data_IF_525139466862
#
_entry.id   IF_525139466862
#
_cell.length_a   1.000
_cell.length_b   1.000
_cell.length_c   1.000
_cell.angle_alpha   90.00
_cell.angle_beta   90.00
_cell.angle_gamma   90.00
#
_symmetry.space_group_name_H-M   'P 1'
#
loop_
_entity.id
_entity.type
_entity.pdbx_description
1 polymer ?
#
# COMPACT_ATOMS: atom_id res chain seq x y z
N UNK A 1 12.80 2.67 -7.06
CA UNK A 1 13.93 2.68 -7.85
C UNK A 1 14.53 1.24 -8.64
N UNK A 2 14.01 0.48 -8.15
CA UNK A 2 14.73 -0.85 -7.98
C UNK A 2 14.77 -1.66 -9.50
N UNK A 3 13.19 -1.52 -10.23
CA UNK A 3 12.99 -1.90 -11.23
C UNK A 3 13.80 -1.23 -13.11
N UNK A 4 13.79 -0.22 -12.86
CA UNK A 4 14.64 0.71 -13.59
C UNK A 4 16.05 0.71 -13.71
N UNK A 5 15.91 0.25 -12.42
CA UNK A 5 18.17 -0.68 -12.87
C UNK A 5 17.95 -1.67 -12.98
N UNK A 6 16.83 -2.57 -12.50
CA UNK A 6 16.97 -4.22 -13.13
C UNK A 6 16.70 -4.13 -15.17
N UNK A 7 15.78 -3.28 -15.38
CA UNK A 7 15.76 -3.26 -16.60
C UNK A 7 16.74 -2.62 -17.27
N UNK A 8 17.90 -1.83 -16.65
CA UNK A 8 18.63 -1.41 -17.46
C UNK A 8 19.76 -2.13 -17.40
N UNK A 9 20.01 -3.26 -16.11
CA UNK A 9 20.94 -4.40 -16.36
C UNK A 9 20.55 -5.24 -17.37
N UNK A 10 19.31 -5.94 -17.40
CA UNK A 10 19.13 -6.71 -18.88
C UNK A 10 19.27 -6.36 -20.11
N UNK A 11 19.10 -4.82 -20.20
CA UNK A 11 19.45 -4.16 -21.48
C UNK A 11 20.99 -4.34 -21.75
N UNK A 12 21.63 -3.98 -20.78
CA UNK A 12 23.29 -4.66 -20.83
C UNK A 12 23.68 -6.18 -21.47
N UNK A 13 22.76 -6.79 -20.58
CA UNK A 13 23.05 -8.69 -21.03
C UNK A 13 22.31 -8.52 -22.43
N UNK A 14 20.96 -8.21 -22.61
CA UNK A 14 21.23 -8.37 -24.12
C UNK A 14 22.11 -8.12 -25.21
N UNK A 15 22.53 -6.62 -24.83
CA UNK A 15 23.13 -5.96 -25.68
C UNK A 15 24.95 -6.42 -25.29
N UNK A 16 25.43 -7.56 -24.84
CA UNK A 16 26.74 -8.24 -24.78
C UNK A 16 26.74 -8.64 -26.04
N UNK A 17 27.83 -8.66 -26.54
CA UNK A 17 28.22 -9.28 -28.11
C UNK A 17 27.66 -10.70 -28.54
N UNK A 18 27.53 -11.73 -27.64
CA UNK A 18 27.32 -13.20 -27.75
C UNK A 18 25.87 -13.48 -27.60
N UNK A 19 25.16 -12.41 -26.92
CA UNK A 19 24.07 -12.71 -26.93
C UNK A 19 22.97 -13.39 -27.97
N UNK A 20 21.98 -14.56 -27.61
CA UNK A 20 20.86 -14.62 -28.80
C UNK A 20 19.87 -14.33 -28.77
N UNK A 21 19.42 -13.61 -30.11
CA UNK A 21 18.36 -13.04 -30.28
C UNK A 21 18.35 -11.16 -29.75
N UNK A 22 19.72 -10.65 -29.83
CA UNK A 22 19.80 -9.05 -29.40
C UNK A 22 19.45 -8.48 -29.78
N UNK A 23 18.86 -8.42 -31.68
CA UNK A 23 18.39 -7.65 -31.94
C UNK A 23 16.34 -7.66 -31.49
N UNK A 24 16.48 -8.60 -31.61
CA UNK A 24 15.02 -9.01 -31.47
C UNK A 24 14.47 -8.53 -30.07
N UNK A 25 15.34 -8.94 -29.14
CA UNK A 25 15.54 -8.51 -27.30
C UNK A 25 15.36 -7.39 -27.14
N UNK A 26 16.30 -6.51 -27.84
CA UNK A 26 16.21 -4.88 -27.84
C UNK A 26 15.15 -4.17 -28.16
N UNK A 27 14.37 -4.59 -28.70
CA UNK A 27 13.22 -3.69 -29.57
C UNK A 27 12.30 -4.56 -28.49
N UNK A 28 12.28 -5.56 -27.64
CA UNK A 28 11.08 -6.11 -27.21
C UNK A 28 11.36 -5.54 -25.46
N UNK A 29 12.75 -5.15 -25.05
CA UNK A 29 13.17 -4.20 -24.11
C UNK A 29 12.45 -2.85 -24.00
N UNK A 30 12.33 -2.52 -25.33
CA UNK A 30 12.31 -0.83 -25.84
C UNK A 30 10.15 -0.45 -25.10
N UNK A 31 9.64 -1.83 -25.70
CA UNK A 31 8.24 -1.93 -25.95
C UNK A 31 8.23 -2.15 -24.42
N UNK A 32 8.49 -2.84 -23.51
CA UNK A 32 8.14 -3.20 -22.33
C UNK A 32 8.76 -2.42 -21.48
N UNK A 33 9.55 -1.77 -21.49
CA UNK A 33 9.92 0.25 -20.80
C UNK A 33 8.70 0.85 -21.25
N UNK A 34 8.42 0.95 -22.46
CA UNK A 34 7.17 1.92 -23.23
C UNK A 34 6.35 1.33 -22.06
N UNK A 35 5.62 0.61 -22.19
CA UNK A 35 4.36 -0.37 -21.47
C UNK A 35 4.71 0.14 -19.88
N UNK A 36 5.59 -0.10 -19.27
CA UNK A 36 5.94 0.15 -17.95
C UNK A 36 5.92 1.81 -17.19
N UNK A 37 6.31 2.26 -18.10
CA UNK A 37 6.29 3.96 -18.17
C UNK A 37 5.13 4.07 -18.93
N UNK A 38 3.83 3.72 -19.43
CA UNK A 38 2.79 4.46 -19.81
C UNK A 38 1.83 4.92 -18.84
N UNK A 39 0.65 5.53 -18.95
CA UNK A 39 -0.29 5.99 -18.13
C UNK A 39 -1.32 4.44 -18.76
N UNK A 40 -1.60 3.76 -17.43
CA UNK A 40 -3.14 2.74 -18.00
C UNK A 40 -3.82 3.56 -17.65
N UNK A 41 -4.95 3.31 -18.61
CA UNK A 41 -6.25 3.41 -18.64
C UNK A 41 -6.83 2.06 -18.34
N UNK A 42 -8.22 2.21 -17.26
CA UNK A 42 -8.84 1.23 -16.53
C UNK A 42 -9.32 0.00 -17.82
N UNK A 43 -9.62 0.63 -19.37
CA UNK A 43 -10.16 -0.54 -20.49
C UNK A 43 -9.20 -1.25 -20.80
N UNK A 44 -7.91 -0.56 -20.82
CA UNK A 44 -7.02 -1.12 -21.21
C UNK A 44 -6.27 -1.81 -20.59
N UNK A 45 -6.24 -2.25 -19.01
CA UNK A 45 -5.31 -2.93 -18.38
C UNK A 45 -5.45 -4.80 -18.88
N UNK A 46 -6.40 -5.17 -18.73
CA UNK A 46 -5.98 -6.71 -19.24
C UNK A 46 -5.36 -6.66 -20.38
N UNK A 47 -5.63 -5.90 -21.43
CA UNK A 47 -4.87 -5.82 -22.90
C UNK A 47 -3.23 -5.70 -22.39
N UNK A 48 -3.18 -4.76 -21.44
CA UNK A 48 -1.55 -4.36 -21.12
C UNK A 48 -0.93 -4.99 -20.69
N UNK A 49 -1.47 -5.42 -19.28
CA UNK A 49 -1.05 -6.90 -18.65
C UNK A 49 -1.13 -8.37 -19.55
N UNK A 50 -1.91 -8.71 -20.48
CA UNK A 50 -1.18 -9.76 -22.20
C UNK A 50 -0.03 -9.03 -22.56
N UNK A 51 0.29 -7.91 -22.66
CA UNK A 51 1.01 -7.62 -23.65
C UNK A 51 2.39 -7.76 -23.21
N UNK A 52 2.49 -7.22 -21.99
CA UNK A 52 3.77 -7.48 -21.06
C UNK A 52 3.94 -9.14 -20.43
N UNK A 53 3.18 -9.77 -20.68
CA UNK A 53 3.23 -11.24 -20.27
C UNK A 53 3.72 -12.06 -21.99
N UNK A 54 3.11 -11.80 -23.23
CA UNK A 54 3.60 -12.05 -24.61
C UNK A 54 4.88 -11.60 -24.60
N UNK A 55 5.26 -10.83 -24.05
CA UNK A 55 6.85 -9.73 -24.13
C UNK A 55 8.03 -10.55 -24.10
N UNK A 56 8.87 -10.65 -24.94
CA UNK A 56 10.18 -11.98 -25.36
C UNK A 56 10.81 -11.92 -23.82
N UNK A 57 10.99 -10.00 -23.83
CA UNK A 57 11.69 -9.92 -22.97
C UNK A 57 11.29 -10.42 -21.06
N UNK A 58 9.95 -10.62 -21.13
CA UNK A 58 9.50 -10.62 -19.74
C UNK A 58 9.45 -12.73 -19.70
N UNK A 59 9.46 -13.10 -21.12
CA UNK A 59 9.70 -14.67 -21.06
C UNK A 59 10.80 -15.34 -20.75
N UNK A 60 11.46 -14.52 -21.68
CA UNK A 60 13.30 -14.66 -21.70
C UNK A 60 14.56 -15.15 -20.06
N UNK A 61 13.98 -13.98 -19.40
CA UNK A 61 14.26 -13.60 -18.34
C UNK A 61 13.65 -14.06 -17.43
N UNK A 62 12.21 -15.02 -16.90
CA UNK A 62 11.18 -15.19 -15.98
C UNK A 62 11.49 -14.03 -15.11
N UNK A 63 10.48 -12.66 -15.90
CA UNK A 63 10.09 -12.01 -14.51
C UNK A 63 9.13 -12.24 -14.03
N UNK A 64 7.97 -13.08 -14.98
CA UNK A 64 7.20 -13.78 -14.11
C UNK A 64 7.34 -14.23 -12.28
N UNK A 65 8.81 -14.39 -12.64
CA UNK A 65 8.88 -14.88 -10.93
C UNK A 65 9.55 -13.68 -9.98
N UNK A 66 9.69 -12.44 -10.61
CA UNK A 66 10.01 -11.41 -10.06
C UNK A 66 8.93 -10.66 -9.54
N UNK A 67 8.21 -10.91 -8.53
CA UNK A 67 7.06 -9.58 -7.96
C UNK A 67 7.24 -8.15 -8.24
N UNK A 68 7.93 -7.95 -8.64
CA UNK A 68 8.44 -6.10 -8.49
C UNK A 68 8.09 -5.91 -9.96
N UNK A 69 8.42 -6.56 -10.72
CA UNK A 69 8.34 -5.82 -12.08
C UNK A 69 6.38 -5.84 -12.70
N UNK A 70 6.19 -7.20 -12.24
CA UNK A 70 4.22 -7.14 -12.21
C UNK A 70 3.81 -5.86 -10.92
N UNK A 71 3.82 -5.71 -10.16
CA UNK A 71 3.85 -4.94 -8.79
C UNK A 71 3.48 -3.35 -9.44
N UNK A 72 4.56 -3.25 -10.61
CA UNK A 72 4.87 -2.12 -11.26
C UNK A 72 3.61 -1.77 -12.28
N UNK A 73 2.97 -3.01 -12.51
CA UNK A 73 1.87 -2.28 -13.73
C UNK A 73 0.75 -2.21 -13.03
N UNK A 74 0.80 -3.23 -11.93
CA UNK A 74 -0.40 -3.55 -10.73
C UNK A 74 -0.78 -1.93 -10.12
N UNK A 75 0.21 -1.50 -9.85
CA UNK A 75 0.45 -0.65 -8.70
C UNK A 75 -0.24 1.14 -9.31
N UNK A 76 -0.29 0.98 -11.27
CA UNK A 76 -1.04 1.96 -11.42
C UNK A 76 -2.37 2.17 -11.10
N UNK A 77 -2.83 1.03 -10.98
CA UNK A 77 -4.68 0.75 -10.51
C UNK A 77 -4.84 1.02 -9.67
N UNK A 78 -6.26 2.58 -9.76
CA UNK A 78 -6.57 2.75 -8.20
C UNK A 78 -8.08 2.22 -8.15
N UNK A 79 -8.61 1.65 -8.88
CA UNK A 79 -9.73 0.86 -8.75
C UNK A 79 -9.90 -0.67 -8.22
N UNK A 80 -10.53 -1.10 -7.15
CA UNK A 80 -10.97 -2.39 -7.00
C UNK A 80 -11.07 -3.50 -7.79
N UNK A 81 -12.45 -2.83 -9.07
CA UNK A 81 -13.68 -3.58 -9.72
C UNK A 81 -12.13 -3.97 -11.11
N UNK A 82 -11.53 -3.19 -11.39
CA UNK A 82 -10.17 -3.78 -12.34
C UNK A 82 -9.13 -4.99 -11.89
N UNK A 83 -8.90 -4.67 -10.61
CA UNK A 83 -8.10 -5.91 -9.78
C UNK A 83 -8.96 -7.43 -9.74
N UNK A 84 -10.17 -7.04 -9.18
CA UNK A 84 -11.08 -7.77 -9.68
C UNK A 84 -11.31 -8.91 -10.97
N UNK A 85 -11.63 -7.90 -12.06
CA UNK A 85 -11.87 -8.73 -13.12
C UNK A 85 -10.61 -9.18 -13.67
N UNK A 86 -9.18 -8.33 -13.41
CA UNK A 86 -8.45 -9.53 -13.38
C UNK A 86 -8.13 -10.52 -12.75
N UNK A 87 -8.64 -10.79 -11.31
CA UNK A 87 -8.58 -11.86 -10.77
C UNK A 87 -9.46 -13.07 -11.46
N UNK A 88 -10.30 -12.62 -11.74
CA UNK A 88 -11.83 -13.06 -12.13
C UNK A 88 -11.78 -13.68 -14.44
N UNK A 89 -10.78 -12.82 -14.98
CA UNK A 89 -10.34 -13.71 -16.06
C UNK A 89 -9.10 -14.78 -16.11
N UNK A 90 -9.20 -15.61 -15.58
CA UNK A 90 -8.15 -16.57 -15.53
C UNK A 90 -8.10 -17.57 -16.90
N UNK A 91 -8.79 -17.63 -17.54
CA UNK A 91 -8.88 -18.13 -19.03
C UNK A 91 -8.14 -17.41 -19.95
N UNK A 92 -8.00 -15.95 -19.91
CA UNK A 92 -7.58 -14.99 -20.65
C UNK A 92 -5.58 -14.71 -20.66
N UNK A 93 -5.76 -14.54 -19.02
CA UNK A 93 -4.32 -14.60 -18.69
C UNK A 93 -4.10 -15.21 -17.74
N UNK A 94 -2.77 -16.19 -18.08
CA UNK A 94 -2.43 -16.87 -16.87
C UNK A 94 -2.10 -16.33 -15.89
N UNK A 95 -1.86 -16.62 -14.36
CA UNK A 95 -0.74 -15.95 -13.63
C UNK A 95 -0.35 -16.74 -12.68
N UNK A 96 0.64 -16.43 -12.08
CA UNK A 96 2.02 -17.61 -11.68
C UNK A 96 1.72 -17.13 -10.08
N UNK A 97 2.05 -18.06 -9.20
CA UNK A 97 1.16 -17.76 -7.70
C UNK A 97 2.13 -16.39 -7.36
N UNK A 98 2.94 -15.87 -7.37
CA UNK A 98 3.56 -14.44 -7.35
C UNK A 98 2.85 -13.25 -7.28
N UNK A 99 2.49 -13.58 -8.57
CA UNK A 99 1.77 -12.22 -9.59
C UNK A 99 0.27 -12.58 -9.33
N UNK A 100 -0.36 -13.66 -8.55
CA UNK A 100 -1.65 -13.54 -7.76
C UNK A 100 -1.55 -13.29 -6.24
N UNK A 101 -0.45 -13.27 -5.72
CA UNK A 101 -0.45 -12.62 -4.55
C UNK A 101 -0.18 -11.23 -4.79
N UNK A 102 0.29 -10.52 -5.75
CA UNK A 102 0.47 -9.17 -6.18
C UNK A 102 -0.92 -8.70 -6.27
N UNK A 103 -1.85 -9.30 -6.83
CA UNK A 103 -3.35 -8.98 -7.36
C UNK A 103 -3.89 -9.13 -6.19
N UNK A 104 -3.66 -9.75 -5.20
CA UNK A 104 -4.67 -10.38 -3.77
C UNK A 104 -3.74 -8.88 -2.94
N UNK A 105 -2.66 -8.91 -2.53
CA UNK A 105 -2.60 -7.51 -1.47
C UNK A 105 -2.97 -6.58 -2.98
N UNK A 106 -3.00 -5.87 -3.40
CA UNK A 106 -3.12 -4.85 -4.09
C UNK A 106 -4.45 -4.55 -3.74
N UNK A 107 -5.77 -5.33 -4.14
CA UNK A 107 -7.23 -5.55 -3.69
C UNK A 107 -7.37 -5.25 -2.92
N UNK A 108 -6.56 -5.83 -1.57
CA UNK A 108 -6.69 -5.19 -0.37
C UNK A 108 -6.24 -4.49 0.32
N UNK A 109 -5.66 -3.10 -0.52
CA UNK A 109 -5.00 -1.98 -0.09
C UNK A 109 -6.18 -1.30 -0.62
N UNK A 110 -6.81 -1.51 -1.53
CA UNK A 110 -7.90 -0.54 -2.43
C UNK A 110 -9.29 -0.74 -1.66
N UNK A 111 -9.35 -1.82 -1.12
CA UNK A 111 -10.64 -2.53 -0.16
C UNK A 111 -10.39 -1.40 0.89
N UNK A 112 -9.35 -1.91 1.65
CA UNK A 112 -9.10 -0.88 2.89
C UNK A 112 -9.48 0.54 2.42
N UNK A 113 -9.01 1.55 1.78
CA UNK A 113 -8.61 2.52 0.98
C UNK A 113 -10.22 2.90 0.97
N UNK A 114 -11.28 2.21 0.38
CA UNK A 114 -12.42 2.16 -0.20
C UNK A 114 -13.18 2.41 1.54
N UNK A 115 -13.06 1.47 2.37
CA UNK A 115 -13.73 1.17 3.58
C UNK A 115 -13.43 2.38 4.33
N UNK A 116 -12.09 2.98 4.86
CA UNK A 116 -11.75 4.60 5.63
C UNK A 116 -12.28 5.20 4.31
N UNK A 117 -12.37 5.67 3.34
CA UNK A 117 -13.14 6.38 2.37
C UNK A 117 -14.62 6.45 3.18
N UNK A 118 -15.61 5.95 3.12
CA UNK A 118 -16.60 5.25 3.34
C UNK A 118 -17.02 5.56 5.02
N UNK A 119 -15.95 5.67 5.92
CA UNK A 119 -15.92 5.69 7.07
C UNK A 119 -16.08 7.30 7.32
N UNK A 120 -14.84 8.11 6.83
CA UNK A 120 -14.53 9.30 6.68
C UNK A 120 -16.44 10.08 6.04
N UNK A 121 -16.78 9.81 4.84
CA UNK A 121 -18.12 9.96 4.42
C UNK A 121 -19.21 9.79 5.50
N UNK A 122 -19.27 8.72 6.12
CA UNK A 122 -20.28 8.82 7.40
C UNK A 122 -19.81 9.80 8.33
N UNK A 123 -18.72 9.97 8.83
CA UNK A 123 -18.73 10.71 10.12
C UNK A 123 -18.86 12.06 9.31
N UNK A 124 -18.81 12.65 8.32
CA UNK A 124 -19.16 13.73 7.55
C UNK A 124 -20.11 14.01 7.83
N UNK A 125 -21.30 13.15 7.09
CA UNK A 125 -22.97 13.55 7.24
C UNK A 125 -23.25 13.44 8.50
N UNK A 126 -22.94 12.58 9.63
CA UNK A 126 -23.09 12.55 10.71
C UNK A 126 -22.90 14.62 11.44
N UNK A 127 -21.60 14.89 10.99
CA UNK A 127 -21.08 16.19 11.91
C UNK A 127 -22.04 16.63 11.22
N UNK A 128 -21.82 17.23 9.85
CA UNK A 128 -23.29 18.42 9.06
C UNK A 128 -24.39 18.30 9.90
N UNK A 129 -25.41 17.35 10.06
CA UNK A 129 -26.57 16.83 10.37
C UNK A 129 -26.78 17.29 11.71
N UNK A 130 -25.45 17.09 12.53
CA UNK A 130 -25.49 16.96 14.28
C UNK A 130 -24.64 18.24 14.55
N UNK A 131 -23.63 18.62 14.34
CA UNK A 131 -22.99 18.86 14.88
C UNK A 131 -22.65 20.39 14.40
N UNK A 132 -23.70 20.94 13.08
CA UNK A 132 -23.34 22.25 12.71
C UNK A 132 -21.94 22.60 12.51
N UNK A 133 -21.47 21.21 12.15
CA UNK A 133 -19.63 21.47 11.46
C UNK A 133 -20.01 22.15 10.00
N UNK A 134 -19.13 23.11 9.75
CA UNK A 134 -18.46 23.81 8.65
C UNK A 134 -18.39 22.63 7.64
N UNK A 135 -19.16 22.77 6.43
CA UNK A 135 -19.18 22.05 5.12
C UNK A 135 -17.33 21.43 4.34
N UNK A 136 -16.20 22.59 5.44
CA UNK A 136 -15.25 22.18 4.99
C UNK A 136 -14.42 21.53 5.93
N UNK A 137 -14.70 21.24 6.96
CA UNK A 137 -13.64 20.49 8.20
C UNK A 137 -13.20 19.25 8.18
N UNK A 138 -13.75 18.46 7.24
CA UNK A 138 -13.49 17.40 6.73
C UNK A 138 -12.67 16.91 5.43
N UNK A 139 -12.16 18.29 4.50
CA UNK A 139 -11.98 18.53 3.41
C UNK A 139 -10.47 18.39 3.48
N UNK A 140 -9.72 18.31 4.58
CA UNK A 140 -7.97 18.44 4.69
C UNK A 140 -8.16 16.47 4.71
N UNK A 141 -9.04 15.86 5.39
CA UNK A 141 -8.52 14.50 5.76
C UNK A 141 -9.24 13.72 4.63
N UNK A 142 -9.90 14.08 3.59
CA UNK A 142 -10.14 13.33 2.32
C UNK A 142 -8.91 13.98 1.07
N UNK A 143 -8.57 14.77 1.20
CA UNK A 143 -7.33 15.54 0.45
C UNK A 143 -5.90 14.41 1.26
N UNK A 144 -5.97 14.39 2.47
CA UNK A 144 -5.03 13.48 2.84
C UNK A 144 -5.28 11.80 2.39
N UNK A 145 -6.28 11.64 2.78
CA UNK A 145 -6.39 10.22 1.58
C UNK A 145 -6.31 10.02 0.36
N UNK A 146 -6.91 10.94 -0.38
CA UNK A 146 -6.45 10.76 -1.86
C UNK A 146 -4.86 10.89 -1.97
N UNK A 147 -4.38 11.59 -0.87
CA UNK A 147 -2.41 11.39 -1.09
C UNK A 147 -1.95 10.05 -0.75
N UNK A 148 -2.74 9.30 0.78
CA UNK A 148 -2.18 8.11 1.12
C UNK A 148 -2.62 7.31 0.32
N UNK A 149 -3.61 7.39 -0.53
CA UNK A 149 -4.34 6.39 -1.89
C UNK A 149 -2.65 6.57 -2.70
N UNK A 150 -2.74 7.80 -3.63
CA UNK A 150 -1.46 7.65 -4.67
C UNK A 150 0.03 7.35 -3.70
N UNK A 151 0.50 7.10 -2.28
CA UNK A 151 1.29 6.95 -1.60
C UNK A 151 1.93 5.21 -1.55
N UNK A 152 0.34 4.82 -1.33
CA UNK A 152 0.27 3.16 -1.70
C UNK A 152 0.22 2.37 -2.67
N UNK A 153 0.22 3.46 -3.85
CA UNK A 153 0.40 2.90 -4.72
C UNK A 153 2.05 2.95 -5.82
N UNK A 154 2.83 3.34 -4.95
CA UNK A 154 4.11 3.68 -5.06
C UNK A 154 4.95 3.16 -4.18
N UNK A 155 6.47 3.13 -4.09
CA UNK A 155 7.64 2.80 -3.02
C UNK A 155 7.01 3.92 -2.37
N UNK A 156 7.97 3.53 -0.77
CA UNK A 156 6.97 4.74 0.04
C UNK A 156 8.18 4.65 0.62
N UNK A 157 8.49 5.99 1.00
CA UNK A 157 9.90 7.10 1.49
C UNK A 157 9.40 6.93 3.20
N UNK A 158 10.25 7.54 3.84
CA UNK A 158 10.45 7.70 5.19
C UNK A 158 9.61 9.06 5.10
N UNK A 159 9.80 9.69 4.33
CA UNK A 159 8.64 11.39 4.39
C UNK A 159 7.15 11.03 3.97
N UNK A 160 7.27 9.69 3.61
CA UNK A 160 6.25 9.51 3.36
C UNK A 160 5.38 8.71 4.42
N UNK A 161 6.17 8.12 5.45
CA UNK A 161 5.52 7.48 6.95
C UNK A 161 5.30 8.77 7.58
N UNK A 162 6.62 9.47 7.79
CA UNK A 162 6.68 10.66 8.98
C UNK A 162 5.22 11.44 8.61
N UNK A 163 4.56 12.10 6.93
CA UNK A 163 3.39 12.77 6.70
C UNK A 163 2.30 12.20 7.13
N UNK A 164 2.24 10.73 6.78
CA UNK A 164 0.93 9.96 7.31
C UNK A 164 1.18 9.95 8.59
N UNK A 165 1.89 9.82 10.00
CA UNK A 165 1.78 10.18 11.27
C UNK A 165 1.22 11.66 11.95
N UNK A 166 1.65 12.48 11.28
CA UNK A 166 1.21 13.50 11.01
C UNK A 166 0.15 14.38 11.03
N UNK A 167 -0.92 12.98 10.06
CA UNK A 167 -1.68 14.03 8.98
C UNK A 167 -3.22 13.99 10.37
N UNK A 168 -4.16 14.56 9.67
CA UNK A 168 -5.40 14.61 10.56
C UNK A 168 -6.27 13.44 10.32
N UNK A 169 -6.56 12.83 9.45
CA UNK A 169 -7.01 11.36 9.27
C UNK A 169 -6.13 10.78 10.12
N UNK A 170 -4.81 10.71 10.58
CA UNK A 170 -4.17 9.99 11.69
C UNK A 170 -4.42 10.34 12.94
N UNK A 171 -4.80 11.05 13.19
CA UNK A 171 -5.19 11.64 14.67
C UNK A 171 -6.67 11.51 14.55
N UNK A 172 -7.05 11.52 13.50
CA UNK A 172 -8.64 11.26 13.73
C UNK A 172 -8.97 9.81 13.88
N UNK A 173 -8.13 9.18 13.32
CA UNK A 173 -8.17 7.92 13.53
C UNK A 173 -7.91 7.18 14.84
N UNK A 174 -6.70 7.81 15.60
CA UNK A 174 -6.14 7.31 16.53
C UNK A 174 -7.23 8.17 18.34
N UNK A 175 -7.87 9.05 17.40
CA UNK A 175 -8.46 9.59 18.74
C UNK A 175 -10.18 8.86 18.86
N UNK A 176 -10.60 8.52 17.44
CA UNK A 176 -12.31 7.99 17.19
C UNK A 176 -12.24 6.64 16.83
N UNK A 177 -10.95 5.60 17.00
CA UNK A 177 -10.81 4.72 16.76
C UNK A 177 -12.12 3.75 16.18
N UNK A 178 -13.08 4.02 16.97
CA UNK A 178 -14.74 3.51 17.26
C UNK A 178 -15.43 3.56 15.73
N UNK A 179 -15.20 4.77 15.39
CA UNK A 179 -15.64 4.79 13.81
C UNK A 179 -15.38 4.61 12.73
N UNK A 180 -13.77 4.24 13.27
CA UNK A 180 -13.26 3.41 11.63
C UNK A 180 -13.46 1.83 11.25
N UNK A 181 -13.44 1.04 10.53
CA UNK A 181 -13.00 -0.23 10.52
C UNK A 181 -12.25 -0.36 10.42
N UNK A 182 -11.22 0.39 9.61
CA UNK A 182 -9.66 0.22 9.73
C UNK A 182 -8.70 0.87 11.06
N UNK A 183 -8.07 -0.25 11.41
CA UNK A 183 -7.29 0.71 12.62
C UNK A 183 -6.09 1.40 11.84
N UNK A 184 -5.43 2.53 12.05
CA UNK A 184 -4.03 3.18 11.65
C UNK A 184 -2.79 2.39 12.21
N UNK A 185 -2.78 1.35 12.74
CA UNK A 185 -1.49 0.44 13.01
C UNK A 185 -1.82 -0.58 11.83
N UNK A 186 -2.86 -0.98 10.64
CA UNK A 186 -2.42 -1.48 9.61
C UNK A 186 -2.16 -0.79 8.40
N UNK A 187 -2.65 0.51 8.33
CA UNK A 187 -2.15 1.67 7.35
C UNK A 187 -0.67 1.85 7.46
N UNK A 188 -0.20 2.47 8.99
CA UNK A 188 0.89 1.92 9.01
C UNK A 188 2.03 0.73 8.86
N UNK A 189 1.73 -0.47 8.71
CA UNK A 189 2.10 -2.06 8.54
C UNK A 189 2.26 -1.45 7.00
N UNK A 190 0.81 -1.31 6.26
CA UNK A 190 1.55 -1.68 4.68
C UNK A 190 2.10 -0.42 4.66
N UNK A 191 2.18 0.95 5.00
CA UNK A 191 3.41 2.05 4.14
C UNK A 191 4.61 1.26 4.80
N UNK A 192 4.72 0.38 5.65
CA UNK A 192 6.16 -0.22 6.17
C UNK A 192 6.61 -1.31 4.54
N UNK A 193 5.62 -2.06 4.91
CA UNK A 193 5.72 -3.34 3.69
C UNK A 193 6.28 -2.90 2.25
N UNK A 194 5.48 -1.94 1.86
CA UNK A 194 5.60 -0.65 0.75
C UNK A 194 7.19 0.07 0.41
N UNK A 195 8.04 -0.05 1.46
CA UNK A 195 9.33 1.04 1.31
C UNK A 195 10.17 -0.27 0.50
N UNK A 196 10.85 0.21 0.14
CA UNK A 196 12.38 -0.57 -0.88
C UNK A 196 13.08 -1.13 0.33
N UNK A 197 13.34 -2.56 -0.14
CA UNK A 197 13.42 -3.25 0.98
C UNK A 197 15.18 -4.19 0.04
N UNK A 198 16.06 -4.52 0.93
CA UNK A 198 15.62 -5.04 2.82
C UNK A 198 15.94 -3.40 3.67
N UNK A 199 15.17 -3.32 4.96
CA UNK A 199 15.52 -2.40 5.45
C UNK A 199 17.01 -1.72 5.99
N UNK A 200 17.60 -0.73 5.99
CA UNK A 200 18.98 -0.70 6.39
C UNK A 200 19.19 -0.02 7.62
N UNK A 201 19.77 -0.19 8.70
CA UNK A 201 19.78 -0.04 9.99
C UNK A 201 19.22 1.47 9.81
N UNK A 202 20.12 2.71 9.41
CA UNK A 202 20.05 3.65 9.32
C UNK A 202 18.29 4.13 8.71
N UNK A 203 17.53 3.15 7.65
CA UNK A 203 15.84 3.83 8.12
C UNK A 203 15.46 3.04 8.94
N UNK A 204 16.13 2.08 9.58
CA UNK A 204 15.30 1.67 10.87
C UNK A 204 15.41 2.47 11.74
N UNK A 205 16.38 3.10 11.89
CA UNK A 205 16.79 4.34 13.12
C UNK A 205 15.77 5.64 12.86
N UNK A 206 15.87 6.14 11.42
CA UNK A 206 15.12 6.91 11.30
C UNK A 206 13.68 7.14 11.65
N UNK A 207 12.67 5.45 11.39
CA UNK A 207 11.55 5.42 11.06
C UNK A 207 11.47 5.12 13.20
N UNK A 208 12.07 4.58 13.76
CA UNK A 208 11.82 4.83 15.03
C UNK A 208 12.04 6.42 15.54
N UNK A 209 12.91 7.22 15.23
CA UNK A 209 12.82 8.79 15.89
C UNK A 209 11.37 9.16 15.25
N UNK A 210 10.87 9.14 14.20
CA UNK A 210 9.21 9.71 13.64
C UNK A 210 8.54 9.30 14.86
N UNK A 211 8.79 7.62 15.47
CA UNK A 211 7.68 6.95 16.16
C UNK A 211 7.75 7.70 17.90
N UNK A 212 9.02 7.90 18.46
CA UNK A 212 9.35 8.86 19.01
C UNK A 212 9.13 9.94 19.50
N UNK A 213 9.38 11.29 18.12
CA UNK A 213 8.80 12.43 18.14
C UNK A 213 7.50 12.68 18.60
N UNK A 214 6.14 11.64 17.13
CA UNK A 214 5.03 11.48 17.67
C UNK A 214 4.76 11.66 19.36
N UNK A 215 5.58 10.51 19.57
CA UNK A 215 5.28 9.91 20.98
C UNK A 215 5.22 11.23 22.50
N UNK A 216 6.34 12.03 22.01
CA UNK A 216 6.75 13.11 22.59
C UNK A 216 5.80 14.45 22.30
N UNK A 217 4.75 14.70 21.43
CA UNK A 217 4.04 15.46 21.35
C UNK A 217 2.75 14.94 21.43
N UNK A 218 2.28 13.92 21.48
CA UNK A 218 0.89 13.45 21.81
C UNK A 218 0.96 13.08 23.55
N UNK A 219 1.79 12.49 23.37
CA UNK A 219 2.21 11.93 24.83
C UNK A 219 1.35 10.20 25.23
N UNK A 220 0.67 10.24 26.07
CA UNK A 220 -0.43 8.70 26.34
C UNK A 220 -1.42 9.05 25.35
N UNK A 221 -1.70 9.57 24.38
CA UNK A 221 -2.85 9.20 23.14
C UNK A 221 -2.26 8.18 21.72
N UNK A 222 -0.71 8.29 21.71
CA UNK A 222 -0.06 7.83 20.96
C UNK A 222 0.94 6.15 21.58
N UNK A 223 0.05 5.40 20.84
CA UNK A 223 0.25 3.76 21.38
C UNK A 223 1.94 3.65 20.66
N UNK A 224 3.17 4.12 21.13
CA UNK A 224 4.63 3.96 20.65
C UNK A 224 5.08 2.41 20.47
N UNK A 225 4.44 1.75 21.32
CA UNK A 225 4.49 0.28 21.71
C UNK A 225 4.20 -0.71 20.80
N UNK A 226 2.79 -0.47 20.21
CA UNK A 226 2.09 -1.21 19.11
C UNK A 226 3.01 -0.75 17.55
N UNK A 227 3.18 0.56 17.32
CA UNK A 227 3.66 0.83 16.13
C UNK A 227 5.36 0.62 16.18
N UNK A 228 5.91 0.49 17.34
CA UNK A 228 7.67 -0.06 17.09
C UNK A 228 7.65 -1.44 16.97
N UNK A 229 5.99 -2.27 17.77
CA UNK A 229 6.31 -3.69 17.41
C UNK A 229 6.26 -4.07 16.18
N UNK A 230 5.11 -3.54 15.21
CA UNK A 230 4.43 -3.21 13.91
C UNK A 230 6.23 -3.29 13.15
N UNK A 231 6.81 -2.13 13.54
CA UNK A 231 8.40 -1.81 12.46
C UNK A 231 9.62 -2.51 13.09
N UNK A 232 9.42 -3.25 13.86
CA UNK A 232 10.49 -4.56 14.79
C UNK A 232 9.99 -5.77 13.67
N UNK A 233 8.62 -5.91 14.18
CA UNK A 233 8.52 -7.47 13.38
C UNK A 233 8.37 -7.33 11.91
N UNK A 234 8.35 -6.55 11.02
CA UNK A 234 8.67 -6.29 9.67
C UNK A 234 10.28 -6.43 9.67
N UNK A 235 10.79 -5.27 9.89
CA UNK A 235 13.03 -5.53 9.94
C UNK A 235 13.04 -7.28 10.22
N UNK A 236 12.63 -7.89 11.17
CA UNK A 236 12.96 -9.41 11.91
C UNK A 236 12.30 -10.30 10.51
N UNK A 237 11.17 -10.52 10.13
CA UNK A 237 10.68 -10.76 9.08
C UNK A 237 11.00 -11.14 8.07
N UNK A 238 11.84 -10.01 7.90
CA UNK A 238 12.43 -9.42 6.46
C UNK A 238 14.08 -9.78 6.34
N UNK A 239 14.94 -10.23 7.85
CA UNK A 239 16.10 -10.68 7.84
C UNK A 239 16.07 -11.97 7.64
N UNK A 240 15.14 -12.53 7.90
CA UNK A 240 15.14 -14.45 8.38
C UNK A 240 14.55 -14.61 7.11
N UNK A 241 14.25 -14.02 5.66
CA UNK A 241 13.97 -14.86 4.42
C UNK A 241 14.90 -14.95 3.48
N UNK A 242 16.03 -14.08 4.34
CA UNK A 242 17.49 -14.38 3.05
C UNK A 242 18.36 -15.46 3.92
N UNK A 243 17.90 -15.77 4.53
CA UNK A 243 18.99 -17.27 6.01
C UNK A 243 18.16 -18.25 5.83
N UNK A 244 17.06 -18.94 5.24
CA UNK A 244 16.69 -20.31 5.32
C UNK A 244 16.80 -20.95 4.01
N UNK A 245 17.49 -21.78 4.09
CA UNK A 245 17.66 -23.01 2.76
C UNK A 245 15.96 -23.97 3.13
N UNK A 246 15.25 -23.86 2.01
CA UNK A 246 13.79 -24.35 1.73
C UNK A 246 14.30 -25.71 2.37
N UNK A 247 13.18 -25.62 3.37
CA UNK A 247 12.19 -27.52 3.90
C UNK A 247 10.90 -26.66 3.93
N UNK A 248 10.51 -27.84 3.78
CA UNK A 248 8.58 -27.79 3.48
C UNK A 248 8.33 -27.56 4.94
N UNK A 249 6.50 -27.30 4.51
CA UNK A 249 5.15 -27.36 4.95
C UNK A 249 5.27 -27.97 6.58
N UNK A 250 4.60 -27.45 7.02
CA UNK A 250 3.06 -27.58 7.65
C UNK A 250 2.51 -26.42 8.76
N UNK A 251 0.89 -26.64 8.39
CA UNK A 251 -0.01 -26.21 8.28
C UNK A 251 0.18 -24.79 9.67
N UNK A 252 -0.47 -23.98 9.05
CA UNK A 252 -0.79 -22.78 9.66
C UNK A 252 -2.50 -22.52 10.04
N UNK A 253 -3.33 -23.21 11.15
CA UNK A 253 -4.54 -22.66 11.27
C UNK A 253 -4.70 -20.89 11.35
N UNK A 254 -5.83 -20.78 10.53
CA UNK A 254 -7.04 -19.63 10.03
C UNK A 254 -7.25 -18.78 11.37
N UNK A 255 -6.47 -17.50 11.57
CA UNK A 255 -7.41 -16.94 12.75
C UNK A 255 -8.58 -16.01 13.09
N UNK A 256 -9.35 -16.88 13.58
CA UNK A 256 -10.46 -16.53 13.28
C UNK A 256 -10.88 -14.91 13.70
N UNK A 257 -11.47 -14.21 13.10
CA UNK A 257 -11.90 -12.67 13.34
C UNK A 257 -12.66 -12.96 14.25
N UNK A 258 -12.63 -11.59 15.58
CA UNK A 258 -13.61 -12.14 16.11
C UNK A 258 -14.46 -10.27 15.74
N UNK A 259 -15.59 -10.49 15.56
CA UNK A 259 -16.87 -9.78 14.85
C UNK A 259 -17.04 -8.61 16.27
N UNK A 260 -16.54 -7.36 16.26
CA UNK A 260 -17.22 -6.09 17.48
C UNK A 260 -18.75 -6.54 17.15
N UNK A 261 -19.38 -6.17 18.37
CA UNK A 261 -20.64 -6.30 17.85
C UNK A 261 -21.54 -4.30 17.52
N UNK A 262 -21.68 -3.99 16.66
CA UNK A 262 -22.22 -2.95 16.57
C UNK A 262 -23.66 -2.67 17.66
N UNK A 263 -23.32 -1.95 18.89
CA UNK A 263 -24.03 -1.29 19.12
C UNK A 263 -23.74 0.33 18.97
N UNK A 264 -24.02 1.11 18.07
CA UNK A 264 -24.94 2.14 17.58
C UNK A 264 -25.49 2.66 18.48
N UNK A 265 -25.67 3.38 19.91
CA UNK A 265 -26.45 4.71 20.33
C UNK A 265 -25.86 5.24 21.58
N UNK A 266 -25.32 6.76 21.11
CA UNK A 266 -25.07 7.81 21.94
C UNK A 266 -23.67 8.49 21.70
N UNK A 267 -22.53 7.35 21.27
CA UNK A 267 -21.00 7.60 21.33
C UNK A 267 -20.40 8.50 20.35
N UNK A 268 -21.29 8.55 19.05
CA UNK A 268 -20.43 9.52 17.84
C UNK A 268 -20.47 11.02 18.14
N UNK A 269 -21.58 11.38 18.88
CA UNK A 269 -21.98 12.88 19.42
C UNK A 269 -20.52 13.73 20.07
N UNK A 270 -20.13 12.70 21.28
CA UNK A 270 -19.06 12.97 22.09
C UNK A 270 -17.87 13.33 21.26
N UNK A 271 -17.63 12.27 20.76
CA UNK A 271 -16.37 11.58 19.57
C UNK A 271 -16.29 13.20 18.66
N UNK A 272 -16.50 13.39 17.90
CA UNK A 272 -16.89 14.44 17.00
C UNK A 272 -16.79 15.70 17.36
N UNK A 273 -17.46 16.31 18.42
CA UNK A 273 -17.55 17.53 19.49
C UNK A 273 -16.04 17.68 19.67
N UNK A 274 -15.47 16.84 20.36
CA UNK A 274 -14.37 16.82 20.96
C UNK A 274 -13.00 16.75 20.03
N UNK A 275 -13.01 15.91 19.06
CA UNK A 275 -12.31 16.43 17.77
C UNK A 275 -12.44 17.88 17.23
N UNK A 276 -13.59 18.41 17.33
CA UNK A 276 -13.61 19.61 16.48
C UNK A 276 -13.45 20.65 17.78
N UNK A 277 -13.73 20.56 19.14
CA UNK A 277 -12.80 21.62 19.69
C UNK A 277 -11.09 21.49 20.31
N UNK A 278 -10.67 20.40 20.08
CA UNK A 278 -9.58 20.19 19.75
C UNK A 278 -8.35 20.41 18.73
N UNK A 279 -9.23 20.82 17.51
CA UNK A 279 -8.62 21.43 15.88
C UNK A 279 -9.02 22.86 16.01
N UNK A 280 -10.04 23.37 16.60
CA UNK A 280 -10.52 24.83 16.61
C UNK A 280 -9.51 25.34 17.43
N UNK A 281 -9.22 25.17 18.70
CA UNK A 281 -8.61 25.47 20.03
C UNK A 281 -6.98 25.32 19.74
N UNK A 282 -6.15 25.02 18.72
CA UNK A 282 -5.06 24.45 18.12
C UNK A 282 -4.25 25.91 17.26
N UNK A 283 -5.17 26.95 16.76
CA UNK A 283 -4.85 28.19 16.18
C UNK A 283 -4.83 29.62 16.97
#
# INVERSE_FOLDING_TARGET
MIITKKLFYLLKVIQSSNHPNRVLLSEEHKKLVALLNSGLIPYSVPKSTQTAKLNQVYNTFDLHIDPNVFKTIINKIVDCKIIEALLDMPTEISYSHEEKMVLHEKLSVLKLLASLKQDLKEIAEFGEKYENMQRGFFEQNFQELNYLKITLTRSVTIDDIEWFIYTNIFDLMMIESELFTVPPTYIYQLLIKNTEQPMSKKNFNEHCQVLLNKKTQAGQSFNYGTFYSILYNIKYSLSHHLNKPFTECSNSTSPRFHTFPKSINKLPQLAIKNHFYRTVNKR
#
